data_IF_216215652597
#
_entry.id   IF_216215652597
#
_cell.length_a   1.000
_cell.length_b   1.000
_cell.length_c   1.000
_cell.angle_alpha   90.00
_cell.angle_beta   90.00
_cell.angle_gamma   90.00
#
_symmetry.space_group_name_H-M   'P 1'
#
loop_
_entity.id
_entity.type
_entity.pdbx_description
1 polymer ?
#
# COMPACT_ATOMS: atom_id res chain seq x y z
N UNK A 1 -24.76 -2.91 -17.89
CA UNK A 1 -25.46 -2.40 -18.11
C UNK A 1 -25.74 -1.32 -16.76
N UNK A 2 -25.50 -1.98 -15.77
CA UNK A 2 -25.71 -1.70 -14.50
C UNK A 2 -24.62 -0.93 -14.27
N UNK A 3 -23.26 -0.98 -14.21
CA UNK A 3 -22.07 -0.04 -14.12
C UNK A 3 -21.83 1.30 -15.04
N UNK A 4 -22.70 1.30 -15.43
CA UNK A 4 -22.13 2.70 -16.64
C UNK A 4 -23.37 3.59 -15.62
N UNK A 5 -24.12 3.52 -14.86
CA UNK A 5 -24.70 4.40 -14.47
C UNK A 5 -24.48 4.85 -13.02
N UNK A 6 -23.48 4.51 -12.36
CA UNK A 6 -23.30 4.32 -11.20
C UNK A 6 -21.67 5.01 -11.67
N UNK A 7 -21.57 5.67 -12.91
CA UNK A 7 -20.41 6.32 -13.01
C UNK A 7 -20.27 7.78 -13.73
N UNK A 8 -21.23 8.31 -13.67
CA UNK A 8 -22.03 10.09 -14.38
C UNK A 8 -21.90 11.15 -12.92
N UNK A 9 -21.64 10.23 -11.80
CA UNK A 9 -21.48 11.20 -10.49
C UNK A 9 -20.46 10.51 -9.64
N UNK A 10 -19.73 11.29 -9.28
CA UNK A 10 -18.60 10.99 -8.30
C UNK A 10 -18.84 10.83 -7.14
N UNK A 11 -19.75 10.69 -6.49
CA UNK A 11 -20.24 10.42 -4.99
C UNK A 11 -21.16 9.07 -5.28
N UNK A 12 -20.54 8.40 -4.57
CA UNK A 12 -21.52 6.71 -4.44
C UNK A 12 -22.82 6.52 -4.30
N UNK A 13 -23.85 6.82 -5.39
CA UNK A 13 -25.20 6.95 -5.02
C UNK A 13 -25.81 5.93 -4.39
N UNK A 14 -25.83 5.04 -4.69
CA UNK A 14 -26.40 3.52 -4.82
C UNK A 14 -25.47 2.70 -3.91
N UNK A 15 -25.75 1.81 -3.46
CA UNK A 15 -24.98 0.71 -2.99
C UNK A 15 -25.58 -0.42 -2.25
N UNK A 16 -25.36 -1.85 -2.09
CA UNK A 16 -26.08 -3.03 -1.69
C UNK A 16 -25.02 -3.66 -1.03
N UNK A 17 -25.69 -4.53 0.50
CA UNK A 17 -24.40 -5.18 0.79
C UNK A 17 -25.24 -6.91 0.90
N UNK A 18 -24.34 -8.07 0.53
CA UNK A 18 -25.41 -8.73 0.08
C UNK A 18 -24.31 -10.24 0.19
N UNK A 19 -24.75 -11.16 0.89
CA UNK A 19 -24.42 -12.70 0.59
C UNK A 19 -24.63 -13.55 -0.70
N UNK A 20 -23.06 -13.45 -1.57
CA UNK A 20 -23.48 -14.15 -2.82
C UNK A 20 -22.65 -15.33 -2.64
N UNK A 21 -23.00 -15.87 -4.22
CA UNK A 21 -21.50 -16.80 -4.55
C UNK A 21 -21.36 -17.06 -5.93
N UNK A 22 -20.07 -16.49 -5.49
CA UNK A 22 -19.00 -16.28 -6.74
C UNK A 22 -17.90 -17.21 -7.42
N UNK A 23 -18.28 -17.41 -8.59
CA UNK A 23 -17.48 -18.27 -9.10
C UNK A 23 -16.70 -17.21 -10.49
N UNK A 24 -15.08 -17.46 -9.99
CA UNK A 24 -14.25 -16.81 -10.42
C UNK A 24 -14.01 -17.55 -11.89
N UNK A 25 -13.71 -16.71 -12.97
CA UNK A 25 -13.58 -17.15 -14.37
C UNK A 25 -12.50 -17.54 -15.04
N UNK A 26 -11.56 -16.37 -14.83
CA UNK A 26 -9.93 -16.81 -14.60
C UNK A 26 -9.53 -16.09 -13.35
N UNK A 27 -8.04 -15.90 -13.73
CA UNK A 27 -7.14 -15.02 -12.38
C UNK A 27 -5.70 -14.72 -13.24
N UNK A 28 -5.38 -13.58 -12.91
CA UNK A 28 -4.43 -12.98 -13.22
C UNK A 28 -3.41 -12.42 -12.27
N UNK A 29 -2.42 -12.25 -12.67
CA UNK A 29 -1.52 -11.47 -11.81
C UNK A 29 -1.41 -10.10 -12.46
N UNK A 30 -0.42 -8.98 -11.46
CA UNK A 30 -0.70 -7.74 -12.22
C UNK A 30 0.04 -7.03 -13.19
N UNK A 31 0.96 -8.01 -13.46
CA UNK A 31 2.00 -8.15 -15.03
C UNK A 31 0.79 -8.38 -15.98
N UNK A 32 0.15 -9.29 -15.82
CA UNK A 32 -0.23 -9.63 -17.03
C UNK A 32 -2.09 -9.09 -17.22
N UNK A 33 -2.57 -8.36 -16.45
CA UNK A 33 -3.60 -7.42 -15.87
C UNK A 33 -3.07 -5.96 -16.72
N UNK A 34 -1.97 -5.69 -16.51
CA UNK A 34 -1.42 -4.00 -16.56
C UNK A 34 -0.87 -4.38 -18.36
N UNK A 35 -0.32 -5.18 -18.94
CA UNK A 35 -0.69 -6.23 -19.97
C UNK A 35 -1.71 -5.91 -20.85
N UNK A 36 -2.56 -6.41 -20.44
CA UNK A 36 -4.27 -6.41 -20.91
C UNK A 36 -4.47 -5.04 -21.30
N UNK A 37 -4.62 -4.37 -19.80
CA UNK A 37 -4.77 -2.89 -20.07
C UNK A 37 -4.05 -1.98 -20.93
N UNK A 38 -2.89 -2.31 -20.94
CA UNK A 38 -2.26 -1.66 -22.22
C UNK A 38 -2.53 -1.94 -23.36
N UNK A 39 -2.68 -3.29 -23.81
CA UNK A 39 -3.38 -4.10 -25.45
C UNK A 39 -4.62 -3.45 -25.85
N UNK A 40 -5.32 -2.72 -24.47
CA UNK A 40 -6.90 -2.28 -24.77
C UNK A 40 -7.74 -3.08 -25.68
N UNK A 41 -7.68 -4.24 -25.40
CA UNK A 41 -8.74 -5.49 -26.22
C UNK A 41 -10.11 -5.33 -26.41
N UNK A 42 -10.28 -5.35 -26.96
CA UNK A 42 -12.33 -5.39 -27.19
C UNK A 42 -12.53 -6.79 -26.41
N UNK A 43 -11.91 -7.65 -26.27
CA UNK A 43 -12.53 -9.05 -25.08
C UNK A 43 -12.71 -8.88 -24.27
N UNK A 44 -11.73 -8.37 -23.24
CA UNK A 44 -11.31 -7.40 -21.96
C UNK A 44 -11.78 -6.24 -21.55
N UNK A 45 -13.61 -5.89 -21.71
CA UNK A 45 -13.95 -4.66 -21.84
C UNK A 45 -14.55 -4.20 -20.17
N UNK A 46 -14.70 -5.70 -19.69
CA UNK A 46 -15.21 -5.34 -18.43
C UNK A 46 -14.20 -5.06 -17.67
N UNK A 47 -12.36 -5.47 -17.96
CA UNK A 47 -10.98 -5.11 -17.02
C UNK A 47 -11.01 -3.56 -17.34
N UNK A 48 -11.39 -3.23 -18.46
CA UNK A 48 -11.33 -1.31 -18.97
C UNK A 48 -12.42 -1.07 -18.12
N UNK A 49 -13.77 -1.30 -18.09
CA UNK A 49 -14.73 -0.58 -17.26
C UNK A 49 -14.18 -0.09 -15.82
N UNK A 50 -13.30 -1.09 -15.20
CA UNK A 50 -12.92 -0.98 -13.81
C UNK A 50 -11.71 -0.44 -13.50
N UNK A 51 -10.98 -0.08 -14.60
CA UNK A 51 -9.79 0.17 -15.02
C UNK A 51 -10.20 2.38 -15.38
N UNK A 52 -11.01 2.58 -16.08
CA UNK A 52 -12.01 3.72 -15.70
C UNK A 52 -12.56 4.12 -14.59
N UNK A 53 -13.51 3.42 -14.52
CA UNK A 53 -14.10 3.43 -12.85
C UNK A 53 -12.70 3.82 -11.75
N UNK A 54 -11.52 3.42 -11.63
CA UNK A 54 -10.53 3.25 -10.72
C UNK A 54 -9.90 4.48 -10.82
N UNK A 55 -9.45 5.24 -12.01
CA UNK A 55 -9.16 6.25 -12.37
C UNK A 55 -10.09 7.55 -11.87
N UNK A 56 -11.40 7.26 -12.39
CA UNK A 56 -12.16 8.44 -12.07
C UNK A 56 -12.92 8.45 -10.11
N UNK A 57 -12.59 7.46 -9.75
CA UNK A 57 -12.52 7.15 -7.80
C UNK A 57 -11.44 7.72 -7.78
N UNK A 58 -9.92 7.83 -8.32
CA UNK A 58 -9.18 8.44 -7.90
C UNK A 58 -9.39 9.60 -7.70
N UNK A 59 -9.21 10.02 -8.87
CA UNK A 59 -9.32 11.75 -9.23
C UNK A 59 -9.98 12.58 -8.12
N UNK A 60 -10.93 12.11 -7.85
CA UNK A 60 -12.26 11.97 -6.57
C UNK A 60 -11.63 12.46 -5.62
N UNK A 61 -10.82 11.06 -5.31
CA UNK A 61 -10.36 11.02 -4.15
C UNK A 61 -9.30 12.18 -3.90
N UNK A 62 -8.33 12.56 -4.79
CA UNK A 62 -7.58 13.81 -4.63
C UNK A 62 -8.31 15.00 -4.82
N UNK A 63 -9.07 15.81 -5.28
CA UNK A 63 -10.58 16.32 -4.63
C UNK A 63 -10.85 16.36 -3.48
N UNK A 64 -10.81 15.42 -3.06
CA UNK A 64 -11.04 15.49 -0.89
C UNK A 64 -9.72 15.63 -0.38
N UNK A 65 -8.79 15.60 -1.25
CA UNK A 65 -7.50 15.98 -0.59
C UNK A 65 -6.69 14.55 0.02
N UNK A 66 -7.24 13.41 -0.88
CA UNK A 66 -6.23 12.19 -1.02
C UNK A 66 -4.42 12.75 -1.34
N UNK A 67 -3.49 11.69 -0.62
CA UNK A 67 -2.28 11.91 -0.95
C UNK A 67 -2.07 10.23 -1.55
N UNK A 68 -1.30 10.65 -3.09
CA UNK A 68 -0.52 10.19 -3.37
C UNK A 68 0.66 9.48 -2.97
N UNK A 69 1.02 7.74 -2.28
CA UNK A 69 1.94 7.31 -1.53
C UNK A 69 2.37 5.93 -1.79
N UNK A 70 2.46 5.71 -3.42
CA UNK A 70 2.82 5.26 -4.33
C UNK A 70 4.58 4.92 -4.13
N UNK A 71 4.80 3.87 -3.75
CA UNK A 71 6.39 3.03 -3.69
C UNK A 71 6.19 2.32 -4.84
N UNK A 72 8.28 2.43 -4.81
CA UNK A 72 8.77 1.12 -4.98
C UNK A 72 9.03 -0.10 -4.07
N UNK A 73 8.59 -1.62 -3.30
CA UNK A 73 8.45 -2.31 -2.51
C UNK A 73 9.48 -3.48 -2.87
N UNK A 74 10.49 -3.71 -2.16
CA UNK A 74 10.76 -5.23 -2.87
C UNK A 74 10.21 -6.42 -2.28
N UNK A 75 9.81 -7.31 -2.95
CA UNK A 75 9.68 -8.51 -2.93
C UNK A 75 10.07 -9.47 -3.31
N UNK A 76 10.53 -10.58 -2.09
CA UNK A 76 11.46 -11.82 -2.39
C UNK A 76 10.86 -13.28 -2.29
N UNK A 77 11.21 -14.29 -3.37
CA UNK A 77 10.87 -15.64 -3.09
C UNK A 77 12.11 -16.27 -2.58
N UNK A 78 12.21 -17.38 -1.72
CA UNK A 78 13.57 -17.80 -2.14
C UNK A 78 13.73 -19.55 -2.04
N UNK A 79 13.97 -19.73 -2.56
CA UNK A 79 13.78 -21.86 -3.05
C UNK A 79 15.19 -22.24 -2.65
N UNK A 80 14.97 -23.13 -1.75
CA UNK A 80 15.82 -24.19 -0.84
C UNK A 80 16.72 -23.27 0.33
N UNK A 81 16.03 -22.18 1.14
CA UNK A 81 16.80 -21.53 1.80
C UNK A 81 17.74 -22.15 2.81
N UNK A 82 17.96 -23.47 3.56
CA UNK A 82 18.56 -24.14 3.53
C UNK A 82 19.96 -24.38 3.39
N UNK A 83 20.09 -24.20 1.63
CA UNK A 83 21.39 -24.63 1.35
C UNK A 83 22.36 -23.40 1.47
N UNK A 84 23.44 -23.74 1.29
CA UNK A 84 24.65 -22.99 1.15
C UNK A 84 24.28 -21.52 0.49
N UNK A 85 23.96 -21.74 -1.16
CA UNK A 85 23.61 -20.80 -2.28
C UNK A 85 22.48 -21.23 -2.89
N UNK A 86 21.10 -20.49 -1.58
CA UNK A 86 19.96 -20.47 -2.03
C UNK A 86 19.65 -19.41 -3.55
N UNK A 87 18.56 -20.23 -3.68
CA UNK A 87 17.84 -19.43 -5.04
C UNK A 87 17.19 -18.12 -4.99
N UNK A 88 17.62 -17.01 -4.87
CA UNK A 88 17.19 -15.43 -3.90
C UNK A 88 16.19 -14.87 -5.72
N UNK A 89 14.86 -15.08 -5.57
CA UNK A 89 14.19 -13.98 -6.96
C UNK A 89 13.42 -13.16 -6.16
N UNK A 90 14.16 -11.82 -6.80
CA UNK A 90 13.93 -10.39 -5.97
C UNK A 90 13.21 -10.00 -7.29
N UNK A 91 11.76 -9.26 -7.19
CA UNK A 91 10.70 -8.87 -7.41
C UNK A 91 10.39 -7.29 -7.25
N UNK A 92 10.26 -6.08 -7.99
CA UNK A 92 10.01 -4.91 -7.09
C UNK A 92 8.66 -4.76 -7.88
N UNK A 93 7.62 -4.45 -6.46
CA UNK A 93 6.79 -3.91 -6.85
C UNK A 93 6.78 -2.38 -7.18
N UNK A 94 5.95 -2.08 -7.85
CA UNK A 94 5.55 -0.56 -8.61
C UNK A 94 3.99 -0.33 -7.78
N UNK A 95 3.90 -0.01 -6.95
CA UNK A 95 2.66 0.68 -6.37
C UNK A 95 1.97 1.80 -7.08
N UNK A 96 2.66 2.03 -8.43
CA UNK A 96 2.08 3.19 -9.54
C UNK A 96 1.37 2.61 -10.24
N UNK A 97 1.33 1.33 -10.63
CA UNK A 97 1.30 0.26 -12.03
C UNK A 97 -0.44 0.14 -11.53
N UNK A 98 -0.93 0.21 -13.29
CA UNK A 98 -2.24 0.38 -13.69
C UNK A 98 -3.01 -0.95 -12.58
N UNK A 99 -2.62 -1.64 -13.03
CA UNK A 99 -3.73 -2.84 -12.53
C UNK A 99 -3.42 -3.03 -10.74
N UNK A 100 -2.28 -2.30 -10.33
CA UNK A 100 -2.28 -2.36 -8.44
C UNK A 100 -3.05 -1.04 -8.22
N UNK A 101 -2.90 -0.25 -9.16
CA UNK A 101 -4.06 1.16 -8.74
C UNK A 101 -5.69 1.04 -8.80
N UNK A 102 -5.58 0.45 -9.77
CA UNK A 102 -7.15 0.07 -10.22
C UNK A 102 -7.79 -1.23 -8.99
N UNK A 103 -6.78 -2.22 -8.78
CA UNK A 103 -7.39 -3.06 -7.57
C UNK A 103 -7.44 -1.90 -6.24
N UNK A 104 -6.74 -1.67 -5.93
CA UNK A 104 -6.21 -0.67 -4.61
C UNK A 104 -7.49 0.47 -4.51
N UNK A 105 -7.67 1.12 -5.80
CA UNK A 105 -9.60 2.20 -5.59
C UNK A 105 -10.55 1.49 -5.49
N UNK A 106 -10.25 -0.11 -6.15
CA UNK A 106 -11.76 -1.29 -5.68
C UNK A 106 -11.88 -1.58 -4.14
N UNK A 107 -10.66 -2.33 -3.42
CA UNK A 107 -10.57 -2.25 -2.60
C UNK A 107 -11.14 -1.06 -1.42
N UNK A 108 -10.50 0.67 -1.53
CA UNK A 108 -11.01 1.20 -0.92
C UNK A 108 -12.75 1.82 -1.66
N UNK A 109 -13.09 1.96 -2.43
CA UNK A 109 -14.59 2.35 -2.59
C UNK A 109 -15.59 0.87 -1.85
N UNK A 110 -14.89 -0.71 -1.70
CA UNK A 110 -15.56 -1.44 -0.81
C UNK A 110 -15.39 -0.64 0.55
N UNK A 111 -14.51 -0.50 0.75
CA UNK A 111 -14.47 0.03 2.43
C UNK A 111 -14.95 1.03 3.00
N UNK A 112 -14.94 2.22 2.01
CA UNK A 112 -15.55 3.64 2.41
C UNK A 112 -17.12 3.08 1.89
N UNK A 113 -18.13 1.72 1.56
CA UNK A 113 -19.07 1.37 0.91
C UNK A 113 -19.52 0.53 2.94
N UNK A 114 -18.68 -0.14 3.34
CA UNK A 114 -18.90 -1.01 4.45
C UNK A 114 -18.97 0.29 5.30
N UNK A 115 -18.43 0.89 5.59
CA UNK A 115 -17.86 2.43 6.28
C UNK A 115 -19.38 3.01 6.79
N UNK A 116 -20.31 3.29 5.20
CA UNK A 116 -21.12 4.07 5.29
C UNK A 116 -22.46 3.31 5.66
N UNK A 117 -22.14 2.10 5.00
CA UNK A 117 -23.15 0.95 5.77
C UNK A 117 -23.68 0.65 6.97
N UNK A 118 -22.28 0.42 7.26
CA UNK A 118 -21.73 0.40 9.14
C UNK A 118 -22.55 1.41 10.26
N UNK A 119 -22.29 2.81 9.23
CA UNK A 119 -22.66 4.17 10.10
C UNK A 119 -24.25 4.62 9.97
N UNK A 120 -24.84 4.33 9.20
CA UNK A 120 -26.35 4.24 8.59
C UNK A 120 -26.75 3.41 9.50
N UNK A 121 -27.02 2.09 9.85
CA UNK A 121 -27.23 0.94 10.43
C UNK A 121 -26.71 1.11 12.15
N UNK A 122 -26.12 1.90 12.34
CA UNK A 122 -25.38 1.65 13.70
C UNK A 122 -24.21 0.10 13.99
N UNK A 123 -23.85 -0.08 13.32
CA UNK A 123 -23.12 -1.67 13.65
C UNK A 123 -21.32 -0.85 14.07
N UNK A 124 -21.27 -1.32 15.34
CA UNK A 124 -20.10 -0.66 15.28
C UNK A 124 -18.98 -2.11 14.50
N UNK A 125 -18.01 -1.44 13.82
CA UNK A 125 -17.16 -1.43 13.35
C UNK A 125 -15.51 -0.67 13.40
N UNK A 126 -14.66 -1.60 12.65
CA UNK A 126 -12.91 -0.66 13.17
C UNK A 126 -13.14 0.60 12.22
N UNK A 127 -13.88 1.54 12.32
CA UNK A 127 -13.63 2.98 11.31
C UNK A 127 -12.13 3.30 11.51
N UNK A 128 -11.43 3.12 10.50
CA UNK A 128 -10.40 3.56 10.69
C UNK A 128 -10.12 5.14 9.74
N UNK A 129 -9.33 6.22 10.98
CA UNK A 129 -9.59 6.97 9.80
C UNK A 129 -7.93 7.94 10.15
N UNK A 130 -7.95 8.89 9.83
CA UNK A 130 -6.48 9.50 9.94
C UNK A 130 -6.47 11.06 9.84
N UNK A 131 -6.76 11.61 10.83
CA UNK A 131 -6.66 13.28 11.01
C UNK A 131 -5.83 13.83 9.98
N UNK A 132 -6.01 14.35 9.43
CA UNK A 132 -5.64 15.49 8.58
C UNK A 132 -4.27 16.37 8.85
N UNK A 133 -3.05 16.29 9.10
CA UNK A 133 -2.11 16.94 9.08
C UNK A 133 -2.42 18.40 9.07
N UNK A 134 -2.03 18.88 9.80
CA UNK A 134 -1.96 20.75 9.18
C UNK A 134 -1.00 21.41 7.84
N UNK A 135 0.02 20.43 7.81
CA UNK A 135 1.22 20.49 6.92
C UNK A 135 0.54 20.43 5.55
N UNK A 136 0.65 21.48 4.63
CA UNK A 136 0.23 22.07 3.73
C UNK A 136 1.22 21.01 2.81
N UNK A 137 0.59 20.05 1.94
CA UNK A 137 0.76 19.27 1.01
C UNK A 137 1.81 19.77 -0.39
N UNK A 138 1.25 21.15 -0.51
CA UNK A 138 1.47 21.52 -1.92
C UNK A 138 2.67 22.01 -1.53
N UNK A 139 3.39 22.25 -0.32
CA UNK A 139 4.75 22.15 -0.31
C UNK A 139 6.18 20.88 -0.79
N UNK A 140 5.47 20.25 -1.05
CA UNK A 140 5.72 19.38 -1.77
C UNK A 140 5.79 18.99 -3.15
N UNK A 141 5.12 19.62 -3.86
CA UNK A 141 4.62 20.09 -5.58
C UNK A 141 5.86 20.15 -6.25
N UNK A 142 6.78 20.61 -5.73
CA UNK A 142 8.21 21.08 -6.60
C UNK A 142 9.09 19.44 -6.78
N UNK A 143 9.15 18.88 -5.77
CA UNK A 143 9.39 16.85 -5.98
C UNK A 143 9.23 16.32 -6.90
N UNK A 144 9.72 15.71 -7.48
CA UNK A 144 9.38 14.78 -8.67
C UNK A 144 8.27 13.94 -8.36
N UNK A 145 7.14 13.62 -8.73
CA UNK A 145 6.29 12.69 -8.26
C UNK A 145 6.80 11.15 -8.37
N UNK A 146 5.97 10.52 -7.54
CA UNK A 146 6.17 8.82 -7.07
C UNK A 146 6.89 8.83 -5.76
N UNK A 147 8.14 8.23 -5.57
CA UNK A 147 8.69 7.48 -4.41
C UNK A 147 9.30 8.33 -3.82
N UNK A 148 10.25 9.80 -4.11
CA UNK A 148 10.76 11.05 -3.87
C UNK A 148 9.53 11.91 -3.04
N UNK A 149 8.41 12.18 -3.50
CA UNK A 149 7.47 13.16 -2.89
C UNK A 149 6.55 12.00 -2.08
N UNK A 150 6.16 11.13 -2.13
CA UNK A 150 5.73 10.12 -1.54
C UNK A 150 6.72 9.71 0.06
N UNK A 151 7.69 9.69 0.00
CA UNK A 151 8.82 9.66 1.00
C UNK A 151 8.37 10.58 1.61
N UNK A 152 8.26 11.90 1.09
CA UNK A 152 8.21 13.43 1.43
C UNK A 152 7.37 13.52 2.68
N UNK A 153 5.87 13.12 1.94
CA UNK A 153 4.59 13.30 2.56
C UNK A 153 4.62 12.40 3.32
N UNK A 154 4.90 11.46 3.95
CA UNK A 154 4.95 9.85 4.48
C UNK A 154 5.18 10.25 6.25
N UNK A 155 6.33 10.89 6.14
CA UNK A 155 6.85 11.18 6.95
C UNK A 155 6.28 12.15 7.66
N UNK A 156 5.29 12.91 7.26
CA UNK A 156 4.73 13.78 8.08
C UNK A 156 2.97 13.07 8.46
N UNK A 157 2.66 12.29 8.24
CA UNK A 157 1.62 11.72 8.50
C UNK A 157 1.12 11.48 9.63
N UNK A 158 0.40 11.88 10.68
CA UNK A 158 0.01 11.55 11.81
C UNK A 158 -0.31 9.18 11.91
N UNK A 159 -0.27 8.89 12.76
CA UNK A 159 -0.79 7.78 13.10
C UNK A 159 -2.11 8.17 12.61
N UNK A 160 -2.62 6.71 12.45
CA UNK A 160 -4.34 6.60 12.07
C UNK A 160 -4.77 5.99 13.39
N UNK A 161 -6.38 6.43 13.49
CA UNK A 161 -6.58 5.98 14.54
C UNK A 161 -7.98 5.06 14.29
N UNK A 162 -8.61 4.48 15.19
CA UNK A 162 -9.56 3.58 14.54
C UNK A 162 -10.58 3.83 16.11
N UNK A 163 -12.23 4.15 15.47
CA UNK A 163 -13.02 4.23 16.68
C UNK A 163 -13.80 3.41 15.99
N UNK A 164 -14.79 2.42 17.12
CA UNK A 164 -15.93 1.52 17.24
C UNK A 164 -17.30 1.53 17.05
N UNK A 165 -17.82 2.88 17.13
CA UNK A 165 -18.99 3.72 16.70
C UNK A 165 -19.48 4.55 16.01
N UNK A 166 -18.59 5.03 15.33
CA UNK A 166 -18.56 6.43 13.92
C UNK A 166 -17.22 6.26 13.12
N UNK A 167 -17.40 6.31 11.69
CA UNK A 167 -16.65 7.28 10.71
C UNK A 167 -15.72 8.10 11.27
N UNK A 168 -14.57 8.17 10.98
CA UNK A 168 -13.54 8.61 11.29
C UNK A 168 -12.74 9.52 9.76
N UNK A 169 -12.86 10.85 9.56
CA UNK A 169 -12.47 10.80 8.67
C UNK A 169 -10.98 10.63 8.38
N UNK A 170 -10.85 9.84 7.06
CA UNK A 170 -9.13 9.64 6.50
C UNK A 170 -8.62 10.45 5.73
N UNK A 171 -7.61 11.42 6.42
CA UNK A 171 -6.90 12.82 5.29
C UNK A 171 -6.43 12.45 4.40
N UNK A 172 -5.13 11.33 4.11
CA UNK A 172 -4.69 10.84 3.42
C UNK A 172 -5.27 10.01 2.30
N UNK A 173 -6.51 9.72 2.44
CA UNK A 173 -7.57 8.40 1.45
C UNK A 173 -8.35 9.32 0.98
N UNK A 174 -8.64 10.61 1.36
CA UNK A 174 -9.99 11.19 0.40
C UNK A 174 -11.42 11.01 1.45
N UNK A 175 -11.44 9.86 2.05
CA UNK A 175 -12.40 9.46 2.51
C UNK A 175 -13.09 10.09 3.92
N UNK A 176 -14.34 10.41 3.89
CA UNK A 176 -15.41 10.42 4.87
C UNK A 176 -14.81 9.66 5.92
N UNK A 177 -15.40 8.58 5.65
CA UNK A 177 -14.86 7.06 6.64
C UNK A 177 -14.46 6.03 5.51
N UNK A 178 -13.96 5.07 6.58
CA UNK A 178 -13.49 3.70 5.74
C UNK A 178 -12.94 2.46 6.82
N UNK A 179 -13.42 1.60 6.68
CA UNK A 179 -13.21 0.17 7.16
C UNK A 179 -12.77 -0.95 6.29
N UNK A 180 -11.22 -1.44 7.38
CA UNK A 180 -10.92 -2.37 5.98
C UNK A 180 -11.80 -3.70 6.46
N UNK A 181 -12.12 -4.38 4.96
CA UNK A 181 -13.14 -5.18 4.73
C UNK A 181 -12.89 -6.36 3.85
N UNK A 182 -11.77 -5.91 2.57
CA UNK A 182 -11.51 -6.86 1.77
C UNK A 182 -10.41 -7.72 1.70
N UNK A 183 -10.20 -8.59 3.37
CA UNK A 183 -9.05 -9.42 3.34
C UNK A 183 -9.04 -10.23 4.42
N UNK A 184 -10.35 -10.82 4.68
CA UNK A 184 -10.80 -11.55 6.19
C UNK A 184 -9.77 -13.10 6.31
N UNK A 185 -9.21 -12.77 5.26
CA UNK A 185 -8.03 -14.13 5.31
C UNK A 185 -6.95 -14.41 5.92
N UNK A 186 -6.74 -12.94 5.65
CA UNK A 186 -5.11 -12.89 6.13
C UNK A 186 -5.27 -11.45 7.94
N UNK A 187 -6.13 -10.93 7.93
CA UNK A 187 -6.79 -9.68 8.46
C UNK A 187 -7.51 -10.10 9.51
N UNK A 188 -7.39 -10.50 10.96
CA UNK A 188 -8.48 -10.74 11.96
C UNK A 188 -9.40 -9.93 11.99
N UNK A 189 -8.99 -8.28 11.91
CA UNK A 189 -9.67 -6.98 12.39
C UNK A 189 -11.21 -7.14 10.93
N UNK A 190 -10.42 -7.31 9.78
CA UNK A 190 -11.97 -7.55 8.54
C UNK A 190 -12.46 -8.57 8.54
N UNK A 191 -12.06 -9.56 9.86
CA UNK A 191 -12.63 -11.03 10.14
C UNK A 191 -14.26 -10.62 10.85
N UNK A 192 -13.44 -9.71 12.20
CA UNK A 192 -14.72 -9.36 12.86
C UNK A 192 -15.75 -7.99 12.02
N UNK A 193 -15.38 -7.45 11.56
CA UNK A 193 -15.92 -6.72 10.76
C UNK A 193 -16.98 -7.27 9.57
N UNK A 194 -16.78 -8.72 9.15
CA UNK A 194 -17.22 -9.54 8.74
C UNK A 194 -18.41 -10.08 9.28
N UNK A 195 -18.45 -10.65 10.79
CA UNK A 195 -18.95 -10.74 11.69
C UNK A 195 -20.01 -10.15 12.03
N UNK A 196 -19.57 -8.79 12.27
CA UNK A 196 -20.98 -7.78 12.66
C UNK A 196 -21.86 -7.44 11.47
N UNK A 197 -21.35 -7.36 10.07
CA UNK A 197 -21.99 -7.27 9.21
C UNK A 197 -22.75 -8.13 8.34
N UNK A 198 -22.64 -9.46 9.06
CA UNK A 198 -23.21 -10.23 8.48
C UNK A 198 -24.29 -11.18 9.77
N UNK A 199 -24.22 -10.60 10.92
CA UNK A 199 -24.75 -10.54 11.94
C UNK A 199 -26.08 -9.73 11.51
N UNK A 200 -26.00 -8.41 11.02
CA UNK A 200 -26.97 -7.42 10.71
C UNK A 200 -27.84 -8.17 9.87
N UNK A 201 -27.05 -8.42 8.33
CA UNK A 201 -27.83 -9.24 7.25
C UNK A 201 -28.56 -10.24 7.74
N UNK A 202 -28.38 -11.02 8.49
CA UNK A 202 -29.15 -11.87 9.52
C UNK A 202 -30.47 -11.69 10.23
N UNK A 203 -30.69 -10.09 10.57
CA UNK A 203 -31.54 -9.58 11.59
C UNK A 203 -31.21 -10.10 12.87
N UNK A 204 -29.74 -10.17 13.40
CA UNK A 204 -29.53 -10.64 14.59
C UNK A 204 -28.57 -9.54 15.09
N UNK A 205 -28.24 -9.49 16.32
CA UNK A 205 -27.12 -8.49 16.99
C UNK A 205 -26.08 -8.52 16.74
N UNK A 206 -25.21 -7.57 16.45
CA UNK A 206 -24.11 -7.85 16.45
C UNK A 206 -23.29 -8.15 17.43
N UNK A 207 -22.33 -9.63 16.93
CA UNK A 207 -21.57 -10.45 18.62
C UNK A 207 -20.86 -9.81 18.72
N UNK A 208 -20.29 -8.67 18.82
CA UNK A 208 -19.88 -7.79 19.81
C UNK A 208 -20.04 -6.55 19.82
N UNK A 209 -20.25 -5.74 21.23
CA UNK A 209 -19.92 -4.58 21.75
C UNK A 209 -18.65 -3.84 20.98
N UNK A 210 -18.54 -2.23 20.86
CA UNK A 210 -17.51 -1.60 20.48
C UNK A 210 -16.55 -1.85 21.19
N UNK A 211 -16.21 -1.58 22.80
CA UNK A 211 -15.87 -2.00 23.75
C UNK A 211 -15.06 -3.12 23.43
N UNK A 212 -15.59 -4.52 22.75
CA UNK A 212 -14.88 -5.62 22.91
C UNK A 212 -14.49 -5.69 21.75
N UNK A 213 -14.81 -4.70 20.72
CA UNK A 213 -14.07 -4.68 19.43
C UNK A 213 -12.35 -3.70 19.35
N UNK A 214 -12.63 -3.43 21.03
CA UNK A 214 -11.73 -2.12 21.02
C UNK A 214 -10.65 -2.89 22.10
N UNK A 215 -11.32 -3.74 22.64
CA UNK A 215 -10.22 -4.54 23.64
C UNK A 215 -9.38 -5.50 22.98
N UNK A 216 -9.91 -6.05 21.92
CA UNK A 216 -9.78 -7.48 20.85
C UNK A 216 -9.06 -6.25 20.07
N UNK A 217 -9.04 -5.38 19.37
CA UNK A 217 -7.96 -4.33 18.36
C UNK A 217 -6.58 -4.01 19.00
N UNK A 218 -6.66 -4.00 20.37
CA UNK A 218 -5.62 -3.79 20.78
C UNK A 218 -4.35 -4.61 21.25
N UNK A 219 -5.15 -5.93 21.38
CA UNK A 219 -4.23 -7.07 21.65
C UNK A 219 -3.73 -7.61 19.69
N UNK A 220 -5.16 -7.55 18.69
CA UNK A 220 -4.03 -7.77 17.61
C UNK A 220 -2.76 -6.52 17.00
N UNK A 221 -3.51 -4.94 17.58
CA UNK A 221 -2.38 -4.72 17.03
C UNK A 221 -1.09 -4.91 17.50
N UNK A 222 -0.88 -5.19 18.88
CA UNK A 222 0.42 -5.85 19.46
C UNK A 222 0.97 -6.71 18.64
N UNK A 223 0.33 -8.25 18.43
CA UNK A 223 0.86 -9.05 17.58
C UNK A 223 1.09 -8.84 16.43
N UNK A 224 0.21 -7.93 15.43
CA UNK A 224 0.71 -6.96 14.23
C UNK A 224 2.10 -6.39 13.69
N UNK A 225 2.39 -5.63 15.14
CA UNK A 225 3.68 -4.98 15.41
C UNK A 225 4.83 -5.75 15.52
N UNK A 226 4.63 -7.01 15.84
CA UNK A 226 5.67 -8.30 15.77
C UNK A 226 6.30 -8.89 15.09
N UNK A 227 4.78 -9.37 14.35
CA UNK A 227 4.85 -9.64 12.99
C UNK A 227 5.33 -8.65 11.87
N UNK A 228 5.50 -7.74 11.78
CA UNK A 228 5.46 -6.37 10.94
C UNK A 228 7.25 -6.82 11.15
N UNK A 229 7.94 -6.61 12.06
CA UNK A 229 8.98 -6.12 12.61
C UNK A 229 9.76 -7.79 12.25
N UNK A 230 9.28 -8.94 12.33
CA UNK A 230 9.80 -10.16 12.24
C UNK A 230 9.77 -9.95 10.51
N UNK A 231 8.86 -9.81 9.95
CA UNK A 231 8.88 -9.70 8.19
C UNK A 231 10.16 -8.92 8.02
N UNK A 232 10.02 -7.62 8.07
CA UNK A 232 11.02 -6.24 8.06
C UNK A 232 12.01 -7.31 8.06
N UNK A 233 12.77 -7.59 9.24
CA UNK A 233 14.14 -8.18 9.68
C UNK A 233 14.32 -9.74 8.33
N UNK A 234 13.49 -10.48 8.65
CA UNK A 234 13.34 -11.70 7.43
C UNK A 234 13.74 -11.12 5.98
N UNK A 235 12.52 -9.85 5.69
CA UNK A 235 13.02 -9.68 4.31
C UNK A 235 14.67 -8.99 3.69
N UNK A 236 14.66 -8.04 4.79
CA UNK A 236 15.71 -6.94 4.83
C UNK A 236 17.21 -8.49 5.03
N UNK A 237 17.06 -9.25 5.60
CA UNK A 237 18.05 -10.29 5.77
C UNK A 237 18.23 -10.53 3.65
N UNK A 238 17.06 -11.36 4.03
CA UNK A 238 16.86 -11.91 2.00
C UNK A 238 17.20 -10.62 0.99
N UNK A 239 16.62 -9.88 1.59
CA UNK A 239 17.94 -8.41 0.30
C UNK A 239 19.33 -8.42 0.76
N UNK A 240 19.82 -8.51 1.62
CA UNK A 240 21.35 -8.04 2.04
C UNK A 240 21.59 -9.61 1.27
N UNK A 241 21.35 -10.40 1.20
CA UNK A 241 22.14 -11.60 0.47
C UNK A 241 21.69 -11.37 -0.65
N UNK A 242 20.74 -11.07 -1.60
CA UNK A 242 20.14 -11.12 -2.47
C UNK A 242 21.84 -10.16 -3.51
N UNK A 243 21.82 -8.87 -2.71
CA UNK A 243 22.79 -7.74 -2.94
C UNK A 243 24.05 -7.92 -2.47
N UNK A 244 24.43 -9.03 -1.77
CA UNK A 244 26.02 -9.56 -1.03
C UNK A 244 26.41 -10.82 -3.01
N UNK A 245 25.29 -11.24 -2.93
CA UNK A 245 25.67 -12.42 -3.95
C UNK A 245 25.61 -11.64 -5.85
N UNK A 246 25.45 -10.81 -5.89
CA UNK A 246 25.67 -10.00 -7.09
C UNK A 246 26.82 -9.64 -7.38
N UNK A 247 27.78 -9.26 -9.07
CA UNK A 247 28.47 -8.88 -9.27
C UNK A 247 29.20 -7.49 -8.22
N UNK A 248 30.14 -7.22 -7.92
CA UNK A 248 30.85 -5.92 -6.84
C UNK A 248 30.78 -4.76 -8.09
N UNK A 249 30.54 -4.83 -9.08
CA UNK A 249 30.54 -3.85 -10.25
C UNK A 249 29.29 -3.72 -10.58
N UNK A 250 28.36 -4.30 -10.47
CA UNK A 250 26.88 -3.93 -10.44
C UNK A 250 26.51 -2.27 -9.92
N UNK A 251 26.14 -2.34 -11.11
CA UNK A 251 25.17 -0.64 -10.63
C UNK A 251 24.33 -0.70 -10.46
N UNK A 252 23.51 -0.06 -9.59
CA UNK A 252 21.80 0.21 -9.38
C UNK A 252 21.80 1.63 -9.39
N UNK A 253 20.46 1.93 -9.91
CA UNK A 253 20.20 3.65 -10.06
C UNK A 253 19.65 3.85 -8.79
N UNK A 254 19.80 4.90 -8.32
CA UNK A 254 18.88 5.05 -6.60
C UNK A 254 18.87 7.00 -6.45
N UNK A 255 17.65 6.94 -6.35
CA UNK A 255 16.82 8.06 -5.59
C UNK A 255 17.20 8.58 -4.53
N UNK A 256 17.66 10.15 -4.67
CA UNK A 256 17.53 10.32 -3.20
C UNK A 256 16.41 10.82 -2.90
N UNK A 257 16.47 10.05 -1.43
CA UNK A 257 14.98 10.76 -1.23
C UNK A 257 14.86 11.90 0.22
N UNK A 258 16.27 11.78 0.69
CA UNK A 258 16.38 12.99 2.19
C UNK A 258 18.05 12.69 2.02
N UNK A 259 18.20 13.98 2.72
CA UNK A 259 20.02 13.92 3.86
C UNK A 259 19.31 13.41 4.91
N UNK A 260 20.14 12.83 5.32
CA UNK A 260 20.37 12.43 6.72
C UNK A 260 21.17 13.31 7.81
N UNK A 261 22.53 13.38 7.32
CA UNK A 261 23.33 14.08 7.81
C UNK A 261 24.46 14.53 6.53
N UNK A 262 24.99 15.69 6.56
CA UNK A 262 26.09 16.38 5.57
C UNK A 262 25.31 15.62 3.98
N UNK A 263 26.68 14.80 3.46
CA UNK A 263 26.07 14.09 2.43
C UNK A 263 25.73 12.76 2.42
N UNK A 264 25.65 12.42 3.82
CA UNK A 264 24.52 10.99 4.06
C UNK A 264 23.40 11.11 3.51
N UNK A 265 23.00 10.47 2.15
CA UNK A 265 21.93 10.28 1.54
C UNK A 265 20.73 8.93 2.07
N UNK A 266 19.79 9.35 2.44
CA UNK A 266 18.60 8.45 2.47
C UNK A 266 18.75 8.09 0.69
N UNK A 267 18.64 6.77 0.44
CA UNK A 267 18.52 6.58 -1.62
C UNK A 267 17.27 4.81 -1.60
N UNK A 268 16.48 5.10 -2.51
CA UNK A 268 15.98 4.13 -3.56
C UNK A 268 16.56 3.82 -4.15
N UNK A 269 16.84 2.36 -3.71
CA UNK A 269 17.58 1.73 -4.99
C UNK A 269 16.39 0.94 -6.01
N UNK A 270 16.11 1.86 -7.13
CA UNK A 270 15.01 1.49 -8.06
C UNK A 270 14.72 0.09 -8.51
N UNK A 271 15.89 -0.87 -8.78
CA UNK A 271 15.75 -2.11 -9.66
C UNK A 271 16.13 -3.20 -8.12
N UNK A 272 15.33 -2.24 -7.06
CA UNK A 272 15.58 -3.09 -5.77
C UNK A 272 14.46 -3.08 -4.87
N UNK A 273 13.43 -1.98 -5.24
CA UNK A 273 12.70 -1.57 -4.27
C UNK A 273 13.48 -1.46 -2.54
N UNK A 274 14.68 -1.00 -2.35
CA UNK A 274 15.01 -1.23 -1.33
C UNK A 274 15.40 0.17 -0.74
N UNK A 275 15.12 0.69 0.87
CA UNK A 275 16.20 1.82 1.30
C UNK A 275 17.35 1.31 1.72
N UNK A 276 18.22 2.19 1.33
CA UNK A 276 19.61 2.21 2.51
C UNK A 276 20.68 4.02 2.30
N UNK A 277 21.82 3.69 3.06
CA UNK A 277 21.90 5.64 2.96
C UNK A 277 23.68 5.18 1.92
N UNK A 278 24.12 6.01 1.58
CA UNK A 278 25.12 6.17 0.62
C UNK A 278 25.50 8.09 0.84
N UNK A 279 27.16 8.20 0.98
CA UNK A 279 27.98 9.45 0.82
C UNK A 279 27.12 9.82 -0.63
N UNK A 280 27.42 11.04 -1.05
CA UNK A 280 26.70 11.52 -2.30
C UNK A 280 27.54 12.59 -2.50
N UNK A 281 27.80 12.90 -4.10
CA UNK A 281 28.48 14.15 -4.71
C UNK A 281 28.10 15.23 -3.94
N UNK A 282 29.15 16.60 -4.37
CA UNK A 282 29.00 17.77 -3.93
C UNK A 282 27.75 18.23 -4.91
N UNK A 283 26.50 18.88 -4.54
CA UNK A 283 25.65 19.70 -5.47
C UNK A 283 24.18 18.54 -5.30
N UNK A 284 24.83 17.82 -5.04
CA UNK A 284 23.55 16.74 -4.97
C UNK A 284 22.17 17.01 -4.30
N UNK A 285 20.95 17.02 -5.35
CA UNK A 285 19.89 17.42 -4.30
C UNK A 285 18.56 16.31 -3.99
N UNK A 286 17.38 16.36 -3.30
CA UNK A 286 16.57 15.81 -3.28
C UNK A 286 15.89 15.12 -4.50
N UNK A 287 16.01 14.44 -4.72
CA UNK A 287 14.95 13.73 -6.04
C UNK A 287 15.99 13.57 -6.96
N UNK A 288 17.08 13.69 -7.46
CA UNK A 288 18.66 13.41 -8.14
C UNK A 288 18.55 12.06 -7.90
N UNK A 289 18.87 11.55 -9.22
CA UNK A 289 19.16 10.03 -9.74
C UNK A 289 20.44 9.77 -9.27
N UNK A 290 21.06 8.84 -8.56
CA UNK A 290 22.64 8.89 -8.81
C UNK A 290 22.89 7.66 -8.83
N UNK A 291 23.82 6.67 -9.70
CA UNK A 291 24.43 5.55 -9.41
C UNK A 291 25.44 5.10 -8.22
N UNK A 292 24.77 4.44 -7.90
CA UNK A 292 25.45 3.64 -6.39
C UNK A 292 25.62 1.72 -6.61
N UNK A 293 26.71 1.97 -6.32
CA UNK A 293 27.59 -0.14 -6.38
C UNK A 293 27.71 -1.10 -4.82
N UNK A 294 27.19 -1.48 -4.35
CA UNK A 294 27.18 -2.14 -3.14
C UNK A 294 28.68 -2.68 -2.99
N UNK A 295 29.24 -1.85 -1.92
CA UNK A 295 30.84 -1.99 -1.26
C UNK A 295 30.81 -3.53 -0.60
N UNK A 296 30.14 -3.22 0.36
CA UNK A 296 29.71 -4.17 1.30
C UNK A 296 28.00 -4.90 1.84
N UNK A 297 27.83 -6.03 2.02
CA UNK A 297 26.68 -6.49 2.70
C UNK A 297 27.29 -7.76 3.56
N UNK A 298 26.75 -7.76 4.89
CA UNK A 298 26.79 -8.47 5.61
C UNK A 298 24.94 -8.98 6.08
N UNK A 299 24.60 -10.36 5.64
CA UNK A 299 23.29 -10.14 6.25
C UNK A 299 22.89 -10.22 7.47
N UNK A 300 23.36 -11.13 8.27
CA UNK A 300 23.90 -11.64 9.87
C UNK A 300 23.98 -10.34 10.42
N UNK A 301 24.73 -9.30 10.16
CA UNK A 301 24.80 -8.43 10.90
C UNK A 301 24.02 -7.05 10.52
N UNK A 302 22.89 -7.20 10.11
CA UNK A 302 22.18 -6.62 8.97
C UNK A 302 22.52 -4.68 9.06
N UNK A 303 23.90 -5.42 7.89
CA UNK A 303 25.10 -4.33 7.85
C UNK A 303 24.90 -3.94 6.44
N UNK A 304 25.07 -3.31 5.75
CA UNK A 304 25.40 -2.87 4.02
C UNK A 304 25.98 -1.33 3.69
N UNK A 305 27.11 -1.43 3.46
CA UNK A 305 27.52 0.21 2.52
C UNK A 305 27.13 0.18 1.11
N UNK A 306 27.27 0.85 0.48
CA UNK A 306 26.99 1.50 -0.80
C UNK A 306 28.08 2.65 -1.07
N UNK A 307 28.23 2.89 -2.18
CA UNK A 307 29.18 3.70 -2.41
C UNK A 307 28.73 4.39 -4.05
N UNK A 308 28.95 5.40 -4.36
CA UNK A 308 28.67 6.14 -5.25
C UNK A 308 29.37 6.15 -6.36
N UNK A 309 29.01 5.61 -7.85
CA UNK A 309 29.58 5.41 -8.77
C UNK A 309 29.94 7.29 -9.77
N UNK A 310 30.57 7.91 -9.57
CA UNK A 310 31.26 9.08 -10.15
C UNK A 310 31.92 8.58 -11.76
#
# INVERSE_FOLDING_TARGET
MLLRHLLCCVLMAEFSVDNSVIKPTYMLTYESASELLHLNLEEEIELKILSEAATLRLQWRQQQGAVDTATLEARIKVANPEDPEPVINLYVENQADPAMRLVTEMMLLCGEVIATYGSRNNIPLPYRGQPQSNIDVSLFQHLPEGPIRSSAIVRLMRAAEIDFRKPIRHGILGLPGYVQFTSPIRRYMDLLAHYQVKAYLRGESPPFSAGQLEGMASILNMHSRLAKRLFSSSLRYWILEYLRSQPKERKYRALILKFIKDRTAALLLVEVGFQASAWVSVGAQIGDEVEVRVDEAHPRDDFISLKEVI
#
